data_IF_087814012375
#
_entry.id   IF_087814012375
#
_cell.length_a   1.000
_cell.length_b   1.000
_cell.length_c   1.000
_cell.angle_alpha   90.00
_cell.angle_beta   90.00
_cell.angle_gamma   90.00
#
_symmetry.space_group_name_H-M   'P 1'
#
loop_
_entity.id
_entity.type
_entity.pdbx_description
1 polymer ?
#
# COMPACT_ATOMS: atom_id res chain seq x y z
N UNK A 1 -7.56 6.51 -6.71
CA UNK A 1 -7.23 6.67 -8.32
C UNK A 1 -7.81 8.00 -9.12
N UNK A 2 -7.19 8.91 -8.55
CA UNK A 2 -7.36 10.17 -9.48
C UNK A 2 -6.38 10.42 -9.82
N UNK A 3 -5.33 10.00 -9.11
CA UNK A 3 -3.86 10.22 -8.88
C UNK A 3 -3.13 9.39 -10.10
N UNK A 4 -3.58 7.68 -9.87
CA UNK A 4 -3.30 6.48 -11.01
C UNK A 4 -3.54 7.17 -12.02
N UNK A 5 -5.21 7.72 -12.33
CA UNK A 5 -5.75 8.48 -13.66
C UNK A 5 -4.35 9.39 -14.60
N UNK A 6 -4.27 10.50 -13.54
CA UNK A 6 -3.40 11.38 -13.79
C UNK A 6 -1.77 11.00 -14.19
N UNK A 7 -1.58 9.87 -13.32
CA UNK A 7 -0.14 9.39 -13.93
C UNK A 7 -0.19 8.68 -15.09
N UNK A 8 -1.21 7.84 -15.45
CA UNK A 8 -1.60 6.99 -17.05
C UNK A 8 -1.36 7.95 -18.34
N UNK A 9 -1.91 9.27 -17.57
CA UNK A 9 -2.26 10.40 -18.51
C UNK A 9 -0.86 10.85 -18.74
N UNK A 10 0.46 11.22 -17.57
CA UNK A 10 1.46 11.94 -17.80
C UNK A 10 2.06 11.51 -18.12
N UNK A 11 2.66 9.86 -18.23
CA UNK A 11 3.61 8.67 -18.54
C UNK A 11 2.99 8.66 -20.14
N UNK A 12 1.87 8.96 -20.35
CA UNK A 12 1.12 8.18 -21.98
C UNK A 12 1.64 9.31 -23.09
N UNK A 13 1.26 10.45 -21.94
CA UNK A 13 2.18 11.81 -22.97
C UNK A 13 3.93 11.94 -23.16
N UNK A 14 4.79 11.10 -22.44
CA UNK A 14 6.07 11.28 -22.30
C UNK A 14 6.28 10.37 -22.42
N UNK A 15 6.11 8.94 -23.52
CA UNK A 15 6.63 7.76 -24.00
C UNK A 15 7.46 7.05 -22.99
N UNK A 16 7.48 7.45 -22.09
CA UNK A 16 7.90 6.70 -20.95
C UNK A 16 7.21 5.86 -20.29
N UNK A 17 7.32 4.26 -19.91
CA UNK A 17 6.48 3.43 -19.10
C UNK A 17 6.97 3.43 -17.88
N UNK A 18 5.67 3.17 -16.91
CA UNK A 18 6.59 2.81 -15.28
C UNK A 18 6.26 1.32 -15.50
N UNK A 19 7.96 0.91 -14.72
CA UNK A 19 8.19 -0.48 -14.55
C UNK A 19 7.06 -1.03 -13.50
N UNK A 20 6.63 -0.07 -12.63
CA UNK A 20 5.80 -0.02 -11.57
C UNK A 20 4.41 0.72 -11.51
N UNK A 21 3.57 0.18 -11.69
CA UNK A 21 2.24 1.56 -11.37
C UNK A 21 2.05 1.84 -9.93
N UNK A 22 2.39 0.99 -9.47
CA UNK A 22 1.79 0.91 -7.98
C UNK A 22 3.05 2.08 -7.13
N UNK A 23 4.34 2.44 -7.93
CA UNK A 23 4.96 3.28 -7.29
C UNK A 23 4.63 5.02 -8.01
N UNK A 24 3.57 5.48 -8.85
CA UNK A 24 3.32 6.45 -9.60
C UNK A 24 3.15 7.26 -8.75
N UNK A 25 2.36 7.09 -7.42
CA UNK A 25 2.61 8.48 -6.54
C UNK A 25 4.26 8.68 -5.69
N UNK A 26 4.69 7.46 -5.43
CA UNK A 26 5.87 8.15 -4.80
C UNK A 26 7.10 8.80 -5.94
N UNK A 27 6.93 8.50 -7.23
CA UNK A 27 7.71 9.12 -8.03
C UNK A 27 6.82 10.40 -8.67
N UNK A 28 5.72 10.75 -8.45
CA UNK A 28 4.91 12.09 -8.81
C UNK A 28 5.32 12.75 -6.94
N UNK A 29 5.48 12.03 -6.40
CA UNK A 29 5.90 12.67 -5.19
C UNK A 29 7.14 13.20 -5.23
N UNK A 30 8.22 13.11 -5.68
CA UNK A 30 9.30 13.32 -5.63
C UNK A 30 9.42 14.15 -7.08
N UNK A 31 8.62 14.47 -8.06
CA UNK A 31 8.61 15.38 -8.78
C UNK A 31 7.88 16.60 -8.49
N UNK A 32 7.18 17.09 -7.84
CA UNK A 32 5.92 17.66 -7.25
C UNK A 32 6.43 17.97 -6.02
N UNK A 33 7.25 17.54 -5.08
CA UNK A 33 7.66 18.30 -3.98
C UNK A 33 9.00 18.34 -3.47
N UNK A 34 9.26 19.05 -2.74
CA UNK A 34 10.90 19.03 -1.95
C UNK A 34 11.12 17.33 -0.85
N UNK A 35 12.14 17.10 -1.35
CA UNK A 35 12.14 15.77 -0.61
C UNK A 35 11.73 14.71 1.02
N UNK A 36 12.39 16.70 1.77
CA UNK A 36 11.16 16.44 3.00
C UNK A 36 9.67 16.14 2.94
N UNK A 37 9.07 16.94 2.25
CA UNK A 37 7.67 16.06 2.24
C UNK A 37 7.93 15.13 1.40
N UNK A 38 8.34 14.90 0.49
CA UNK A 38 8.64 13.44 -0.14
C UNK A 38 8.70 12.29 0.73
N UNK A 39 9.34 12.58 1.73
CA UNK A 39 10.20 11.67 2.80
C UNK A 39 8.89 11.64 3.95
N UNK A 40 8.12 12.73 4.58
CA UNK A 40 7.22 12.40 5.26
C UNK A 40 6.43 11.78 4.59
N UNK A 41 5.76 11.99 3.54
CA UNK A 41 4.28 11.06 3.01
C UNK A 41 4.72 9.52 2.46
N UNK A 42 5.97 9.26 1.97
CA UNK A 42 6.40 8.32 2.18
C UNK A 42 6.38 7.38 3.67
N UNK A 43 6.39 7.97 4.44
CA UNK A 43 6.26 7.07 5.83
C UNK A 43 4.82 7.16 6.30
N UNK A 44 3.78 8.11 5.90
CA UNK A 44 2.62 8.20 5.83
C UNK A 44 1.96 7.01 4.89
N UNK A 45 2.26 6.38 4.12
CA UNK A 45 2.12 5.85 3.06
C UNK A 45 2.24 4.11 4.36
N UNK A 46 3.52 4.22 4.53
CA UNK A 46 4.22 2.87 5.34
C UNK A 46 3.16 2.62 6.64
N UNK A 47 2.76 3.84 7.27
CA UNK A 47 2.50 4.00 8.44
C UNK A 47 0.47 3.22 8.20
N UNK A 48 -0.05 3.83 7.28
CA UNK A 48 -1.29 3.27 6.88
C UNK A 48 -1.11 1.64 6.52
N UNK A 49 -0.28 1.06 5.37
CA UNK A 49 0.05 -0.38 4.99
C UNK A 49 -0.03 -1.19 6.10
N UNK A 50 0.72 -0.55 7.39
CA UNK A 50 0.97 -0.96 8.42
C UNK A 50 -0.21 -1.14 9.55
N UNK A 51 -1.47 -0.08 9.31
CA UNK A 51 -2.38 -0.32 10.30
C UNK A 51 -3.62 -1.50 9.47
N UNK A 52 -3.39 -1.40 8.22
CA UNK A 52 -3.94 -2.71 6.98
C UNK A 52 -3.74 -3.81 7.80
N UNK A 53 -2.56 -3.61 7.78
CA UNK A 53 -1.69 -5.29 7.58
C UNK A 53 -2.20 -5.56 9.54
N UNK A 54 -1.74 -5.07 10.30
CA UNK A 54 -2.35 -5.21 11.64
C UNK A 54 -3.46 -6.29 11.96
N UNK A 55 -4.78 -5.63 11.39
CA UNK A 55 -6.26 -5.96 11.35
C UNK A 55 -6.17 -6.91 10.47
N UNK A 56 -5.47 -7.00 9.67
CA UNK A 56 -5.94 -8.50 8.57
C UNK A 56 -4.95 -9.70 9.56
N UNK A 57 -4.26 -9.05 9.94
CA UNK A 57 -3.10 -10.51 11.05
C UNK A 57 -4.00 -10.57 11.71
N UNK A 58 -4.89 -9.47 12.77
CA UNK A 58 -5.53 -10.27 13.88
C UNK A 58 -6.46 -11.16 13.45
N UNK A 59 -7.42 -10.92 12.34
CA UNK A 59 -8.43 -11.64 11.98
C UNK A 59 -7.74 -13.17 11.23
N UNK A 60 -6.45 -13.48 10.98
CA UNK A 60 -6.45 -14.40 9.95
C UNK A 60 -5.73 -15.45 11.66
N UNK A 61 -5.38 -14.22 12.46
CA UNK A 61 -4.69 -15.05 13.93
C UNK A 61 -5.74 -15.84 14.43
N UNK A 62 -6.76 -14.71 14.57
CA UNK A 62 -8.24 -15.08 15.55
C UNK A 62 -8.44 -16.37 14.75
N UNK A 63 -8.96 -16.40 13.25
CA UNK A 63 -9.10 -17.81 12.54
C UNK A 63 -8.63 -18.66 12.80
N UNK A 64 -6.78 -18.74 13.04
CA UNK A 64 -6.30 -20.18 12.72
C UNK A 64 -6.62 -20.35 14.48
N UNK A 65 -6.47 -19.66 15.24
CA UNK A 65 -6.86 -20.13 16.89
C UNK A 65 -8.47 -20.58 16.87
N UNK A 66 -9.34 -20.19 16.57
CA UNK A 66 -10.43 -20.43 16.62
C UNK A 66 -10.81 -22.15 15.90
N UNK A 67 -10.03 -22.10 14.57
CA UNK A 67 -9.93 -23.37 13.95
C UNK A 67 -9.11 -24.79 14.69
N UNK A 68 -8.16 -24.00 15.22
CA UNK A 68 -7.36 -25.36 15.64
C UNK A 68 -7.77 -25.70 17.07
N UNK A 69 -8.31 -24.51 17.96
CA UNK A 69 -9.15 -25.03 18.96
C UNK A 69 -9.72 -25.57 18.86
N UNK A 70 -11.06 -25.66 17.81
CA UNK A 70 -12.25 -26.56 17.60
C UNK A 70 -11.51 -27.75 16.87
N UNK A 71 -10.95 -27.85 16.52
CA UNK A 71 -10.06 -28.96 15.74
C UNK A 71 -9.34 -30.23 17.03
N UNK A 72 -8.87 -29.54 17.50
CA UNK A 72 -8.02 -30.36 18.82
C UNK A 72 -8.69 -30.54 20.11
N UNK A 73 -9.32 -29.65 20.42
CA UNK A 73 -9.49 -29.15 21.77
C UNK A 73 -11.49 -29.35 22.21
N UNK A 74 -11.83 -28.82 20.61
CA UNK A 74 -13.34 -29.58 21.23
C UNK A 74 -14.19 -29.88 19.67
N UNK A 75 -14.32 -31.30 19.95
CA UNK A 75 -15.32 -31.99 18.75
C UNK A 75 -16.78 -31.76 19.32
#
# INVERSE_FOLDING_TARGET
MLTGLIGIAYYAKNNTTLQDPEMVFVTFSNILFHPYITGFLLSAILASIMSSISSQLLVISSAVTEDFYKTFFRR
#
